data_IF_663941119722
#
_entry.id   IF_663941119722
#
_cell.length_a   1.000
_cell.length_b   1.000
_cell.length_c   1.000
_cell.angle_alpha   90.00
_cell.angle_beta   90.00
_cell.angle_gamma   90.00
#
_symmetry.space_group_name_H-M   'P 1'
#
loop_
_entity.id
_entity.type
_entity.pdbx_description
1 polymer ?
#
# COMPACT_ATOMS: atom_id res chain seq x y z
N UNK A 1 -43.39 13.26 -57.83
CA UNK A 1 -42.07 13.16 -58.86
C UNK A 1 -40.85 13.71 -58.01
N UNK A 2 -40.03 12.49 -57.94
CA UNK A 2 -39.19 12.24 -58.30
C UNK A 2 -37.75 12.76 -57.84
N UNK A 3 -36.69 12.48 -57.09
CA UNK A 3 -36.02 11.28 -56.80
C UNK A 3 -34.67 11.33 -56.50
N UNK A 4 -33.79 10.73 -55.36
CA UNK A 4 -32.18 11.34 -55.36
C UNK A 4 -31.82 10.56 -53.96
N UNK A 5 -31.38 9.64 -53.84
CA UNK A 5 -30.92 8.44 -52.61
C UNK A 5 -29.30 8.97 -53.15
N UNK A 6 -28.49 8.60 -52.06
CA UNK A 6 -27.34 7.48 -52.26
C UNK A 6 -26.51 7.55 -50.38
N UNK A 7 -26.47 6.23 -50.33
CA UNK A 7 -26.19 5.75 -48.95
C UNK A 7 -24.45 5.96 -48.66
N UNK A 8 -24.09 6.26 -47.75
CA UNK A 8 -21.88 5.90 -46.90
C UNK A 8 -22.23 5.63 -46.03
N UNK A 9 -22.18 4.16 -45.95
CA UNK A 9 -21.29 3.79 -44.53
C UNK A 9 -20.13 4.20 -44.33
N UNK A 10 -19.49 4.70 -43.54
CA UNK A 10 -18.45 5.05 -42.81
C UNK A 10 -18.23 4.10 -40.88
N UNK A 11 -17.38 3.83 -41.10
CA UNK A 11 -16.78 2.68 -40.05
C UNK A 11 -16.49 3.49 -38.34
N UNK A 12 -16.70 2.70 -37.35
CA UNK A 12 -16.61 3.11 -35.73
C UNK A 12 -15.11 3.41 -35.50
N UNK A 13 -15.23 4.98 -35.06
CA UNK A 13 -13.78 5.37 -34.89
C UNK A 13 -13.13 4.43 -33.63
N UNK A 14 -11.92 4.06 -34.05
CA UNK A 14 -10.81 3.94 -33.12
C UNK A 14 -10.17 4.90 -32.24
N UNK A 15 -10.57 4.92 -30.85
CA UNK A 15 -10.25 5.48 -29.46
C UNK A 15 -8.61 5.03 -29.59
N UNK A 16 -8.04 6.46 -30.17
CA UNK A 16 -6.62 6.38 -29.75
C UNK A 16 -6.04 6.29 -28.64
N UNK A 17 -5.39 5.10 -28.11
CA UNK A 17 -5.42 5.66 -26.97
C UNK A 17 -4.06 6.58 -26.77
N UNK A 18 -3.87 7.54 -25.79
CA UNK A 18 -2.97 8.62 -25.33
C UNK A 18 -1.76 7.90 -25.05
N UNK A 19 -0.78 8.55 -25.54
CA UNK A 19 0.46 7.77 -25.55
C UNK A 19 0.79 8.91 -24.02
N UNK A 20 0.97 8.22 -22.71
CA UNK A 20 1.16 9.50 -21.99
C UNK A 20 2.63 9.64 -21.90
N UNK A 21 3.90 10.63 -22.09
CA UNK A 21 5.04 10.92 -21.93
C UNK A 21 5.92 10.35 -20.92
N UNK A 22 6.85 9.59 -21.42
CA UNK A 22 7.81 8.95 -20.34
C UNK A 22 8.56 9.87 -19.84
N UNK A 23 9.06 10.19 -18.54
CA UNK A 23 10.27 11.07 -18.11
C UNK A 23 11.43 10.73 -18.66
N UNK A 24 12.16 11.45 -18.80
CA UNK A 24 13.20 11.16 -19.31
C UNK A 24 14.21 10.52 -18.39
N UNK A 25 15.28 9.54 -19.60
CA UNK A 25 16.68 8.95 -18.65
C UNK A 25 17.10 10.22 -18.31
N UNK A 26 17.84 10.57 -17.24
CA UNK A 26 18.92 11.57 -16.97
C UNK A 26 20.25 10.20 -16.44
N UNK A 27 21.01 10.18 -16.96
CA UNK A 27 22.54 9.94 -16.92
C UNK A 27 22.55 10.19 -15.06
N UNK A 28 23.09 8.78 -14.31
CA UNK A 28 23.70 8.53 -13.22
C UNK A 28 24.48 8.32 -13.19
N UNK A 29 25.83 8.81 -13.08
CA UNK A 29 27.40 7.85 -13.20
C UNK A 29 27.47 6.81 -12.67
N UNK A 30 28.48 6.17 -12.37
CA UNK A 30 28.94 4.54 -11.89
C UNK A 30 29.51 5.36 -10.56
N UNK A 31 29.48 4.68 -9.98
CA UNK A 31 30.57 3.88 -8.71
C UNK A 31 29.91 3.02 -7.81
N UNK A 32 30.80 1.88 -7.72
CA UNK A 32 30.68 1.46 -6.48
C UNK A 32 30.62 -0.42 -7.24
N UNK A 33 31.34 -1.16 -7.58
CA UNK A 33 31.59 -3.08 -6.87
C UNK A 33 32.59 -2.37 -5.56
N UNK A 34 32.34 -3.90 -4.78
CA UNK A 34 32.79 -4.98 -5.20
C UNK A 34 31.91 -5.94 -4.44
N UNK A 35 31.85 -7.67 -4.92
CA UNK A 35 33.12 -8.44 -5.05
C UNK A 35 32.61 -9.73 -5.52
N UNK A 36 33.13 -10.02 -6.56
CA UNK A 36 32.72 -11.36 -7.54
C UNK A 36 33.25 -12.61 -6.77
N UNK A 37 31.97 -13.40 -6.38
CA UNK A 37 32.56 -15.33 -6.47
C UNK A 37 31.33 -15.63 -7.46
N UNK A 38 31.99 -16.34 -8.21
CA UNK A 38 30.97 -16.71 -9.41
C UNK A 38 30.14 -17.75 -9.12
N UNK A 39 28.80 -17.48 -9.29
CA UNK A 39 27.86 -18.28 -9.67
C UNK A 39 27.79 -18.11 -11.48
N UNK A 40 28.18 -18.73 -12.29
CA UNK A 40 27.19 -18.84 -13.42
C UNK A 40 25.73 -18.71 -13.69
N UNK A 41 25.49 -17.24 -13.88
CA UNK A 41 24.19 -17.20 -13.96
C UNK A 41 23.46 -18.17 -15.30
N UNK A 42 22.68 -19.10 -15.03
CA UNK A 42 22.39 -19.55 -16.19
C UNK A 42 20.83 -18.31 -16.04
N UNK A 43 20.31 -17.65 -17.07
CA UNK A 43 19.28 -17.22 -17.49
C UNK A 43 18.39 -18.16 -17.69
N UNK A 44 17.72 -19.26 -17.11
CA UNK A 44 16.81 -19.54 -17.31
C UNK A 44 15.56 -18.35 -17.94
N UNK A 45 15.48 -18.43 -18.97
CA UNK A 45 13.91 -17.62 -19.76
C UNK A 45 12.85 -18.76 -19.67
N UNK A 46 12.71 -18.51 -18.11
CA UNK A 46 11.24 -19.17 -17.59
C UNK A 46 9.92 -18.15 -17.45
N UNK A 47 9.25 -17.73 -18.71
CA UNK A 47 8.18 -17.21 -19.50
C UNK A 47 7.21 -18.41 -18.93
N UNK A 48 7.01 -18.83 -17.63
CA UNK A 48 6.29 -19.41 -16.93
C UNK A 48 5.69 -18.18 -16.36
N UNK A 49 4.05 -18.01 -17.58
CA UNK A 49 3.11 -17.27 -16.92
C UNK A 49 2.93 -16.92 -15.43
N UNK A 50 3.54 -16.13 -14.58
CA UNK A 50 3.26 -16.70 -13.08
C UNK A 50 1.97 -16.74 -12.75
N UNK A 51 1.43 -17.69 -11.80
CA UNK A 51 0.08 -17.22 -12.11
C UNK A 51 -0.14 -16.41 -10.72
N UNK A 52 -1.87 -15.67 -10.37
CA UNK A 52 -2.23 -14.75 -9.71
C UNK A 52 -2.41 -13.51 -10.10
N UNK A 53 -2.10 -12.61 -9.00
CA UNK A 53 -2.56 -11.04 -9.11
C UNK A 53 -1.57 -10.22 -8.42
N UNK A 54 -1.27 -9.42 -9.37
CA UNK A 54 -0.56 -8.41 -8.98
C UNK A 54 -1.26 -6.71 -8.73
N UNK A 55 -1.12 -5.30 -8.73
CA UNK A 55 -1.12 -4.32 -8.85
C UNK A 55 -1.46 -3.80 -10.24
N UNK A 56 -2.33 -3.34 -11.15
CA UNK A 56 -2.33 -2.43 -12.12
C UNK A 56 -2.95 -1.56 -11.64
N UNK A 57 -3.68 -0.67 -13.23
CA UNK A 57 -4.17 0.11 -13.21
C UNK A 57 -5.52 0.24 -13.22
N UNK A 58 -6.16 1.14 -12.46
CA UNK A 58 -7.51 1.48 -12.64
C UNK A 58 -8.14 2.87 -13.45
N UNK A 59 -8.93 3.88 -12.85
CA UNK A 59 -9.32 4.68 -13.51
C UNK A 59 -8.06 5.91 -13.11
N UNK A 60 -8.08 6.96 -13.30
CA UNK A 60 -7.74 8.50 -12.65
C UNK A 60 -9.02 8.66 -11.95
N UNK A 61 -8.70 9.56 -10.83
CA UNK A 61 -9.57 9.67 -9.94
C UNK A 61 -8.85 11.02 -9.03
N UNK A 62 -9.71 12.22 -8.66
CA UNK A 62 -9.27 12.92 -7.86
C UNK A 62 -8.97 12.64 -6.57
N UNK A 63 -7.98 12.73 -5.60
CA UNK A 63 -7.57 12.41 -4.71
C UNK A 63 -6.67 13.34 -4.17
N UNK A 64 -7.11 15.00 -3.33
CA UNK A 64 -6.29 15.94 -2.71
C UNK A 64 -4.99 15.62 -1.69
N UNK A 65 -3.86 16.21 -1.63
CA UNK A 65 -3.26 16.09 -0.51
C UNK A 65 -2.87 17.41 -0.27
N UNK A 66 -2.35 18.10 0.98
CA UNK A 66 -1.47 18.98 1.66
C UNK A 66 -0.25 18.63 1.85
N UNK A 67 0.24 19.32 1.98
CA UNK A 67 1.97 19.34 2.66
C UNK A 67 1.95 19.97 4.41
N UNK A 68 2.66 19.12 5.37
CA UNK A 68 3.02 19.54 6.55
C UNK A 68 4.04 19.40 6.75
N UNK A 69 4.65 20.10 7.77
CA UNK A 69 6.40 19.39 8.38
C UNK A 69 6.09 18.09 9.32
N UNK A 70 6.73 17.44 9.48
CA UNK A 70 6.97 16.70 9.97
C UNK A 70 8.43 15.74 9.99
N UNK A 71 9.20 16.12 11.33
CA UNK A 71 10.61 15.62 11.55
C UNK A 71 10.50 14.16 12.27
N UNK A 72 11.23 12.94 11.77
CA UNK A 72 11.28 12.00 12.17
C UNK A 72 11.94 11.81 13.70
N UNK A 73 11.42 11.12 14.57
CA UNK A 73 12.43 11.07 15.71
C UNK A 73 13.14 10.35 15.45
N UNK A 74 13.19 9.13 14.76
CA UNK A 74 14.67 8.77 14.06
C UNK A 74 14.50 7.91 12.83
N UNK A 75 15.91 7.80 12.21
CA UNK A 75 16.06 7.75 10.98
C UNK A 75 15.51 6.33 10.17
N UNK A 76 15.60 5.48 11.28
CA UNK A 76 14.84 4.02 10.67
C UNK A 76 13.74 4.45 11.64
N UNK A 77 12.87 3.07 10.51
CA UNK A 77 11.27 3.15 10.81
C UNK A 77 11.14 2.31 12.31
N UNK A 78 10.17 2.74 13.12
CA UNK A 78 9.40 2.78 14.46
C UNK A 78 9.04 0.56 14.19
N UNK A 79 8.20 0.65 13.39
CA UNK A 79 7.47 -0.06 12.68
C UNK A 79 7.77 -0.75 11.39
N UNK A 80 8.05 -2.15 11.24
CA UNK A 80 7.57 -2.26 9.75
C UNK A 80 6.49 -3.33 9.82
N UNK A 81 5.75 -3.40 8.72
CA UNK A 81 4.32 -4.38 8.42
C UNK A 81 4.08 -4.38 6.99
N UNK A 82 3.56 -5.49 6.83
CA UNK A 82 3.10 -5.95 5.52
C UNK A 82 1.88 -7.03 5.63
N UNK A 83 1.39 -6.67 3.85
CA UNK A 83 0.52 -7.89 4.23
C UNK A 83 0.69 -8.55 2.60
N UNK A 84 0.70 -9.62 2.78
CA UNK A 84 0.78 -10.08 1.13
C UNK A 84 -0.66 -10.44 0.61
N UNK A 85 -0.68 -10.71 -0.78
CA UNK A 85 -1.95 -10.48 -1.57
C UNK A 85 -2.01 -11.42 -2.43
N UNK A 86 -2.76 -12.29 -3.20
CA UNK A 86 -3.33 -12.84 -4.30
C UNK A 86 -4.39 -13.02 -4.79
N UNK A 87 -5.40 -13.23 -5.44
CA UNK A 87 -6.18 -14.27 -5.84
C UNK A 87 -6.93 -15.34 -5.31
N UNK A 88 -8.21 -15.87 -5.48
CA UNK A 88 -8.38 -16.98 -4.56
C UNK A 88 -7.78 -18.18 -4.69
N UNK A 89 -7.53 -18.47 -6.57
CA UNK A 89 -6.58 -19.71 -7.13
C UNK A 89 -5.19 -19.59 -6.23
N UNK A 90 -4.65 -18.27 -6.54
CA UNK A 90 -3.48 -18.38 -6.25
C UNK A 90 -3.25 -18.87 -4.55
N UNK A 91 -4.00 -17.95 -4.02
CA UNK A 91 -4.01 -18.09 -2.48
C UNK A 91 -4.62 -20.01 -2.40
N UNK A 92 -4.87 -20.14 -3.12
CA UNK A 92 -5.52 -21.84 -2.83
C UNK A 92 -4.11 -22.58 -3.46
N UNK A 93 -3.20 -22.59 -4.49
CA UNK A 93 -1.80 -22.85 -5.05
C UNK A 93 -0.79 -22.86 -3.77
N UNK A 94 -0.99 -21.18 -3.01
CA UNK A 94 -0.10 -21.42 -2.07
C UNK A 94 -0.64 -21.83 -0.76
N UNK A 95 -1.41 -23.09 -0.52
CA UNK A 95 -1.92 -23.77 0.95
C UNK A 95 -2.42 -22.08 2.10
N UNK A 96 -2.92 -21.24 1.24
CA UNK A 96 -3.51 -20.71 2.51
C UNK A 96 -4.77 -21.05 3.14
N UNK A 97 -4.45 -21.14 4.35
CA UNK A 97 -5.07 -21.58 5.35
C UNK A 97 -6.69 -20.31 5.61
N UNK A 98 -7.36 -20.94 4.98
CA UNK A 98 -8.96 -19.98 5.04
C UNK A 98 -9.86 -20.14 6.22
N UNK A 99 -9.70 -21.41 7.01
CA UNK A 99 -10.91 -21.44 8.14
C UNK A 99 -10.66 -20.47 9.23
N UNK A 100 -8.90 -20.11 9.38
CA UNK A 100 -8.78 -19.05 10.10
C UNK A 100 -8.73 -17.65 9.24
N UNK A 101 -9.62 -16.92 9.46
CA UNK A 101 -10.07 -15.69 8.86
C UNK A 101 -9.88 -15.07 10.43
N UNK A 102 -9.37 -13.30 9.99
CA UNK A 102 -9.63 -12.69 10.91
C UNK A 102 -10.11 -11.37 10.41
N UNK A 103 -10.71 -10.16 10.81
CA UNK A 103 -11.00 -8.80 10.64
C UNK A 103 -10.30 -8.32 9.82
N UNK A 104 -10.85 -7.29 8.58
CA UNK A 104 -9.90 -7.07 7.56
C UNK A 104 -9.78 -5.66 7.87
N UNK A 105 -9.36 -5.01 9.17
CA UNK A 105 -8.35 -3.97 9.72
C UNK A 105 -7.60 -4.94 11.09
N UNK A 106 -6.25 -4.80 11.02
CA UNK A 106 -5.56 -5.70 12.16
C UNK A 106 -4.57 -4.15 12.39
N UNK A 107 -4.49 -4.13 13.71
CA UNK A 107 -3.15 -3.46 14.28
C UNK A 107 -1.68 -3.84 14.15
N UNK A 108 -0.86 -2.77 13.69
CA UNK A 108 0.75 -2.99 13.43
C UNK A 108 1.25 -3.91 15.30
N UNK A 109 1.91 -3.78 15.24
CA UNK A 109 3.26 -3.91 16.20
C UNK A 109 3.30 -2.85 17.10
N UNK A 110 3.02 -2.44 19.06
CA UNK A 110 2.69 -1.53 19.33
C UNK A 110 1.55 -1.20 19.26
N UNK A 111 0.65 -1.44 18.39
CA UNK A 111 -1.13 -1.31 18.51
C UNK A 111 -1.11 0.28 18.30
N UNK A 112 -0.53 1.84 17.90
CA UNK A 112 -0.10 2.33 17.31
C UNK A 112 -0.99 2.90 16.32
N UNK A 113 -1.39 2.00 15.04
CA UNK A 113 -1.65 2.15 13.79
C UNK A 113 -2.74 0.75 13.65
N UNK A 114 -3.60 0.69 12.50
CA UNK A 114 -4.41 -0.17 12.46
C UNK A 114 -4.83 0.24 11.11
N UNK A 115 -4.75 -1.48 9.97
CA UNK A 115 -4.98 -1.12 8.79
C UNK A 115 -4.89 -2.31 8.07
N UNK A 116 -5.29 -2.00 6.49
CA UNK A 116 -5.92 -3.47 6.04
C UNK A 116 -6.40 -3.05 4.29
N UNK A 117 -6.28 -3.76 3.83
CA UNK A 117 -7.49 -3.41 2.34
C UNK A 117 -8.67 -3.32 2.37
N UNK A 118 -9.59 -2.47 1.16
CA UNK A 118 -10.33 -2.22 1.16
C UNK A 118 -11.13 -2.28 -0.16
N UNK A 119 -12.37 -3.11 -0.39
CA UNK A 119 -12.61 -3.69 -1.91
C UNK A 119 -13.97 -3.86 -2.24
N UNK A 120 -14.50 -3.09 -3.07
CA UNK A 120 -15.99 -3.02 -3.21
C UNK A 120 -16.72 -2.04 -1.85
N UNK A 121 -17.37 -2.55 -1.13
CA UNK A 121 -17.96 -2.11 -0.05
C UNK A 121 -17.53 -2.89 1.23
N UNK A 122 -16.68 -3.80 1.62
CA UNK A 122 -16.16 -4.00 2.57
C UNK A 122 -14.69 -4.33 2.69
N UNK A 123 -13.90 -4.03 3.94
CA UNK A 123 -12.47 -4.48 3.89
C UNK A 123 -12.46 -6.09 3.82
N UNK A 124 -11.38 -6.34 3.45
CA UNK A 124 -10.87 -7.73 2.73
C UNK A 124 -10.21 -8.22 4.37
N UNK A 125 -10.49 -9.92 4.29
CA UNK A 125 -10.34 -10.63 5.62
C UNK A 125 -9.27 -10.91 5.37
N UNK A 126 -8.47 -11.41 6.55
CA UNK A 126 -7.10 -11.40 6.79
C UNK A 126 -7.00 -12.74 7.15
N UNK A 127 -6.00 -13.36 6.54
CA UNK A 127 -5.63 -14.96 6.77
C UNK A 127 -4.44 -14.95 7.16
N UNK A 128 -3.68 -16.19 7.75
CA UNK A 128 -2.13 -16.39 8.15
C UNK A 128 -1.90 -17.27 7.02
N UNK A 129 -0.62 -16.79 6.87
CA UNK A 129 0.32 -17.86 5.87
C UNK A 129 1.56 -17.04 6.03
N UNK A 130 2.45 -18.74 6.28
CA UNK A 130 3.71 -18.48 6.53
C UNK A 130 4.44 -17.29 7.41
N UNK A 131 3.92 -17.25 8.22
CA UNK A 131 3.81 -16.13 9.39
C UNK A 131 3.56 -14.71 8.94
N UNK A 132 3.14 -14.44 7.88
CA UNK A 132 3.05 -13.47 7.58
C UNK A 132 1.00 -13.22 7.33
N UNK A 133 0.40 -12.26 7.31
CA UNK A 133 -0.64 -11.72 6.69
C UNK A 133 -0.84 -11.48 5.43
N UNK A 134 -2.20 -12.44 4.62
CA UNK A 134 -2.68 -12.47 3.49
C UNK A 134 -4.06 -12.10 3.59
N UNK A 135 -4.23 -11.37 2.50
CA UNK A 135 -5.28 -10.88 1.86
C UNK A 135 -5.77 -11.84 -0.03
N UNK A 136 -7.30 -11.98 0.18
CA UNK A 136 -7.29 -12.30 -1.08
C UNK A 136 -8.42 -11.47 -1.63
N UNK A 137 -7.65 -11.14 -2.68
CA UNK A 137 -8.49 -10.03 -3.66
C UNK A 137 -8.86 -10.40 -4.65
N UNK A 138 -10.11 -9.77 -5.18
CA UNK A 138 -10.31 -10.16 -6.79
C UNK A 138 -10.08 -9.67 -7.81
N UNK A 139 -9.54 -10.18 -8.99
CA UNK A 139 -8.97 -9.89 -10.14
C UNK A 139 -10.15 -8.97 -10.38
N UNK A 140 -9.77 -7.74 -11.44
CA UNK A 140 -10.54 -7.03 -11.72
C UNK A 140 -11.01 -5.50 -10.92
N UNK A 141 -10.81 -6.21 -9.76
CA UNK A 141 -11.55 -5.35 -8.45
C UNK A 141 -10.87 -3.63 -8.17
N UNK A 142 -11.38 -2.79 -8.33
CA UNK A 142 -10.25 -1.43 -7.75
C UNK A 142 -10.46 -1.83 -5.90
N UNK A 143 -9.19 -1.68 -5.45
CA UNK A 143 -9.30 -1.37 -4.00
C UNK A 143 -8.31 -0.28 -3.34
N UNK A 144 -8.32 0.16 -1.97
CA UNK A 144 -7.64 0.98 -1.43
C UNK A 144 -7.18 0.37 -0.15
N UNK A 145 -5.72 1.30 0.34
CA UNK A 145 -4.93 1.32 1.65
C UNK A 145 -6.18 1.58 2.32
N UNK A 146 -6.53 1.47 3.54
CA UNK A 146 -7.19 1.96 4.41
C UNK A 146 -6.17 1.71 5.84
N UNK A 147 -5.79 2.86 6.80
CA UNK A 147 -4.61 3.30 7.66
C UNK A 147 -5.10 3.95 8.64
N UNK A 148 -5.41 3.30 9.95
CA UNK A 148 -6.05 4.45 11.24
C UNK A 148 -5.19 4.45 11.98
N UNK A 149 -4.78 5.72 12.30
CA UNK A 149 -4.15 6.26 13.37
C UNK A 149 -4.86 6.13 14.86
N UNK A 150 -4.55 5.10 15.76
CA UNK A 150 -4.93 5.08 17.27
C UNK A 150 -4.32 5.46 17.92
N UNK A 151 -3.46 6.76 18.06
CA UNK A 151 -2.42 7.44 18.94
C UNK A 151 -3.34 8.50 18.78
N UNK A 152 -2.31 9.24 19.78
CA UNK A 152 -2.67 10.69 20.50
C UNK A 152 -1.92 11.69 19.63
N UNK A 153 -0.81 11.13 18.85
CA UNK A 153 0.60 11.84 17.96
C UNK A 153 -0.12 11.58 16.86
N UNK A 154 0.60 13.00 15.68
CA UNK A 154 0.79 12.83 14.28
C UNK A 154 1.92 11.56 14.04
N UNK A 155 1.26 10.71 12.61
CA UNK A 155 2.44 9.93 12.69
C UNK A 155 2.54 10.02 11.13
N UNK A 156 3.81 9.37 10.66
CA UNK A 156 4.28 9.36 9.20
C UNK A 156 4.03 7.65 8.64
N UNK A 157 3.35 7.32 7.62
CA UNK A 157 3.46 5.90 7.08
C UNK A 157 4.08 6.52 5.69
N UNK A 158 5.11 5.56 5.22
CA UNK A 158 5.69 5.17 4.08
C UNK A 158 5.12 3.96 3.85
N UNK A 159 3.92 3.89 2.41
CA UNK A 159 3.31 2.87 1.77
C UNK A 159 4.17 2.80 0.49
N UNK A 160 4.16 1.31 0.31
CA UNK A 160 5.02 0.90 -0.92
C UNK A 160 3.56 -0.79 -1.28
N UNK A 161 3.35 -0.50 -3.01
CA UNK A 161 2.81 -1.82 -3.10
C UNK A 161 3.39 -2.30 -4.57
N UNK A 162 3.61 -3.47 -4.26
CA UNK A 162 4.36 -4.12 -5.02
C UNK A 162 5.39 -4.12 -5.33
N UNK A 163 6.44 -3.46 -4.33
CA UNK A 163 7.64 -2.73 -4.37
C UNK A 163 7.44 -1.54 -5.22
N UNK A 164 6.59 -0.82 -4.87
CA UNK A 164 6.44 1.02 -5.64
C UNK A 164 5.93 1.28 -4.56
N UNK A 165 6.49 2.94 -4.56
CA UNK A 165 5.97 4.10 -3.69
C UNK A 165 4.78 4.47 -4.28
N UNK A 166 3.59 4.65 -3.66
CA UNK A 166 2.30 5.13 -3.73
C UNK A 166 2.31 5.93 -3.75
N UNK A 167 3.67 7.33 -3.44
CA UNK A 167 3.42 8.97 -3.78
C UNK A 167 4.24 9.07 -5.25
N UNK A 168 5.37 8.35 -5.27
CA UNK A 168 5.94 8.34 -6.81
C UNK A 168 5.98 7.12 -7.66
N UNK A 169 5.40 6.16 -7.53
CA UNK A 169 5.09 4.90 -8.47
C UNK A 169 6.85 4.56 -8.44
N UNK A 170 8.33 4.63 -7.97
CA UNK A 170 9.73 4.41 -8.01
C UNK A 170 9.29 3.36 -6.86
N UNK A 171 10.65 2.90 -7.03
CA UNK A 171 11.35 1.89 -6.38
C UNK A 171 11.05 2.40 -4.68
N UNK A 172 9.77 1.67 -3.99
CA UNK A 172 9.81 1.75 -2.43
C UNK A 172 10.77 1.89 -1.63
N UNK A 173 11.02 2.98 -0.86
CA UNK A 173 12.14 2.74 0.22
C UNK A 173 11.87 3.66 1.51
N UNK A 174 12.34 3.13 3.00
CA UNK A 174 12.01 3.51 3.93
C UNK A 174 12.79 5.23 4.27
N UNK A 175 13.75 5.28 3.67
CA UNK A 175 14.37 6.61 3.72
C UNK A 175 13.26 7.97 2.82
N UNK A 176 12.14 7.32 2.05
CA UNK A 176 11.24 8.39 1.10
C UNK A 176 10.34 8.81 2.62
N UNK A 177 9.98 10.41 2.08
CA UNK A 177 8.96 10.49 2.59
C UNK A 177 7.61 10.14 2.16
N UNK A 178 6.54 9.69 3.43
CA UNK A 178 5.18 9.12 3.29
C UNK A 178 3.71 9.93 3.70
N UNK A 179 2.75 9.52 4.04
CA UNK A 179 1.44 10.61 4.18
C UNK A 179 1.59 10.74 6.19
N UNK A 180 1.52 11.86 6.18
CA UNK A 180 1.10 12.22 7.22
C UNK A 180 -0.22 11.84 7.91
N UNK A 181 -0.76 11.02 8.99
CA UNK A 181 -2.18 11.06 9.79
C UNK A 181 -2.13 11.57 11.26
N UNK A 182 -3.04 12.48 11.67
CA UNK A 182 -3.23 13.21 12.21
C UNK A 182 -3.60 11.94 13.46
N UNK A 183 -3.92 12.16 15.24
CA UNK A 183 -4.13 11.05 16.07
C UNK A 183 -5.89 11.32 16.07
N UNK A 184 -5.92 9.72 15.46
CA UNK A 184 -7.62 9.54 15.77
C UNK A 184 -7.57 9.31 14.17
N UNK A 185 -7.28 9.85 12.98
CA UNK A 185 -7.45 10.10 11.76
C UNK A 185 -7.34 8.74 11.13
N UNK A 186 -8.20 8.79 9.45
CA UNK A 186 -8.17 7.93 8.63
C UNK A 186 -7.57 8.57 7.32
N UNK A 187 -6.28 7.84 6.75
CA UNK A 187 -5.72 7.82 6.09
C UNK A 187 -6.30 6.72 4.59
N UNK A 188 -6.91 7.15 3.36
CA UNK A 188 -7.41 6.11 2.67
C UNK A 188 -6.17 6.83 1.22
N UNK A 189 -5.46 5.51 0.61
CA UNK A 189 -4.34 5.70 -0.17
C UNK A 189 -5.05 4.81 -1.40
N UNK A 190 -5.69 5.53 -2.23
CA UNK A 190 -6.90 5.04 -3.31
C UNK A 190 -6.37 4.71 -4.51
N UNK A 191 -4.83 4.78 -4.88
CA UNK A 191 -4.32 4.98 -5.89
C UNK A 191 -2.95 4.68 -6.16
N UNK A 192 -2.26 4.82 -6.96
CA UNK A 192 -0.64 5.55 -7.11
C UNK A 192 -1.03 7.02 -7.81
N UNK A 193 0.01 7.88 -6.97
CA UNK A 193 -0.55 9.23 -7.13
C UNK A 193 0.71 9.48 -8.54
N UNK A 194 -0.27 10.52 -9.53
CA UNK A 194 0.12 10.89 -10.80
C UNK A 194 0.71 12.46 -10.32
N UNK A 195 0.08 13.03 -9.57
CA UNK A 195 -0.50 14.44 -9.09
C UNK A 195 -0.87 14.76 -7.76
N UNK A 196 -0.88 16.11 -7.09
CA UNK A 196 -1.19 16.44 -6.23
C UNK A 196 -2.60 16.20 -6.10
N UNK A 197 -3.37 16.10 -6.93
CA UNK A 197 -4.47 16.07 -7.16
C UNK A 197 -4.97 15.24 -7.40
N UNK A 198 -4.19 14.17 -8.26
CA UNK A 198 -5.04 12.96 -8.72
C UNK A 198 -4.20 11.62 -8.68
N UNK A 199 -4.53 10.60 -8.06
CA UNK A 199 -4.11 9.13 -8.02
C UNK A 199 -4.54 8.63 -9.64
N UNK A 200 -4.40 7.30 -10.12
CA UNK A 200 -4.64 6.33 -11.08
C UNK A 200 -5.14 5.33 -9.55
N UNK A 201 -6.39 4.76 -9.48
CA UNK A 201 -6.64 3.55 -8.98
C UNK A 201 -5.83 2.08 -8.52
N UNK A 202 -5.60 1.84 -7.57
CA UNK A 202 -5.14 0.41 -7.48
C UNK A 202 -6.28 -0.56 -8.04
N UNK A 203 -5.79 -1.88 -8.97
CA UNK A 203 -6.98 -2.62 -9.34
C UNK A 203 -6.22 -3.83 -9.30
N UNK A 204 -6.29 -4.98 -8.80
CA UNK A 204 -6.25 -6.38 -8.79
C UNK A 204 -6.03 -7.01 -10.10
N UNK A 205 -4.83 -6.95 -10.74
CA UNK A 205 -4.62 -7.38 -12.07
C UNK A 205 -3.65 -8.83 -12.18
N UNK A 206 -3.66 -8.96 -13.56
CA UNK A 206 -3.09 -10.15 -13.96
C UNK A 206 -1.52 -9.85 -13.73
N UNK A 207 -0.32 -10.99 -13.48
CA UNK A 207 0.72 -10.23 -13.42
C UNK A 207 1.47 -9.75 -13.95
N UNK A 208 1.54 -10.41 -15.48
CA UNK A 208 1.98 -9.86 -16.83
C UNK A 208 1.15 -8.85 -17.23
N UNK A 209 0.12 -8.16 -16.67
CA UNK A 209 0.08 -6.88 -16.81
C UNK A 209 0.06 -5.65 -15.81
N UNK A 210 0.86 -5.97 -14.69
CA UNK A 210 0.97 -4.84 -13.62
C UNK A 210 2.00 -3.97 -13.94
N UNK A 211 1.57 -3.20 -13.22
CA UNK A 211 2.41 -1.85 -13.34
C UNK A 211 3.94 -1.95 -12.83
N UNK A 212 4.37 -3.04 -11.62
CA UNK A 212 5.64 -3.57 -10.93
C UNK A 212 6.18 -4.02 -12.28
N UNK A 213 6.06 -4.64 -13.09
CA UNK A 213 6.40 -5.84 -14.02
C UNK A 213 6.64 -4.60 -15.24
N UNK A 214 5.30 -3.81 -15.72
CA UNK A 214 5.51 -3.10 -16.44
C UNK A 214 6.95 -1.60 -17.03
N UNK A 215 6.77 -1.44 -15.39
CA UNK A 215 7.71 0.08 -15.35
C UNK A 215 9.68 -0.63 -14.50
N UNK A 216 9.76 -1.72 -14.05
CA UNK A 216 11.03 -2.17 -13.68
C UNK A 216 11.00 -3.82 -13.38
N UNK A 217 10.42 -4.41 -14.11
CA UNK A 217 10.67 -5.66 -14.74
C UNK A 217 11.40 -6.96 -13.46
N UNK A 218 11.03 -6.51 -12.32
CA UNK A 218 11.76 -6.87 -10.71
C UNK A 218 10.68 -8.09 -10.10
N UNK A 219 10.44 -9.00 -10.17
CA UNK A 219 9.26 -9.80 -9.97
C UNK A 219 9.36 -10.31 -8.48
N UNK A 220 10.16 -9.67 -7.78
CA UNK A 220 10.48 -10.25 -6.02
C UNK A 220 9.49 -9.67 -5.12
N UNK A 221 8.85 -8.72 -5.61
CA UNK A 221 8.08 -8.06 -4.80
C UNK A 221 6.41 -8.12 -4.68
N UNK A 222 6.25 -8.86 -5.79
CA UNK A 222 4.75 -8.83 -6.37
C UNK A 222 3.45 -9.27 -5.42
N UNK A 223 2.63 -9.53 -5.78
CA UNK A 223 1.99 -9.43 -4.63
C UNK A 223 2.47 -9.00 -2.82
N UNK A 224 2.65 -7.99 -2.58
CA UNK A 224 3.02 -7.34 -1.35
C UNK A 224 2.60 -6.02 -1.32
N UNK A 225 2.05 -5.60 -0.40
CA UNK A 225 1.73 -3.94 0.45
C UNK A 225 3.06 -4.22 1.85
N UNK A 226 3.36 -2.88 1.47
CA UNK A 226 4.61 -2.60 2.77
C UNK A 226 4.32 -1.85 3.23
N UNK A 227 4.28 -1.40 4.38
CA UNK A 227 4.18 0.04 5.51
C UNK A 227 4.96 -0.05 6.47
N UNK A 228 5.51 1.34 6.38
CA UNK A 228 6.90 1.84 7.28
C UNK A 228 6.16 2.97 8.16
N UNK A 229 6.22 2.68 9.51
CA UNK A 229 5.69 3.84 10.18
C UNK A 229 6.99 4.28 11.29
N UNK A 230 6.51 6.09 11.14
CA UNK A 230 7.76 6.60 11.84
C UNK A 230 6.68 7.62 12.88
N UNK A 231 7.58 8.12 13.68
CA UNK A 231 6.61 8.92 14.90
C UNK A 231 7.58 9.81 14.70
N UNK A 232 7.19 11.05 15.11
CA UNK A 232 7.70 12.50 14.94
C UNK A 232 8.51 12.76 16.48
N UNK A 233 9.51 13.60 16.41
CA UNK A 233 10.51 14.41 17.50
C UNK A 233 9.80 14.75 17.94
N UNK A 234 10.13 14.40 19.55
CA UNK A 234 9.43 15.20 20.66
C UNK A 234 8.31 14.62 21.04
N UNK A 235 7.64 13.48 20.31
CA UNK A 235 6.25 13.27 20.66
C UNK A 235 6.54 11.62 21.13
N UNK A 236 5.64 11.06 22.23
CA UNK A 236 5.88 10.10 22.62
C UNK A 236 4.64 9.41 22.32
N UNK A 237 4.17 8.56 20.87
CA UNK A 237 2.54 8.38 20.71
C UNK A 237 2.27 6.81 21.98
N UNK A 238 0.77 7.39 22.31
CA UNK A 238 0.55 6.44 23.45
C UNK A 238 0.26 6.41 25.00
N UNK A 239 1.49 7.82 25.07
CA UNK A 239 1.47 8.20 26.57
C UNK A 239 -0.02 8.05 27.40
N UNK A 240 -1.11 9.31 26.44
CA UNK A 240 -1.89 9.44 27.51
C UNK A 240 -3.04 7.98 26.76
N UNK A 241 -2.86 7.45 26.14
CA UNK A 241 -3.70 5.93 26.05
C UNK A 241 -3.59 4.99 27.12
N UNK A 242 -2.05 5.15 27.27
CA UNK A 242 -1.38 4.10 28.62
C UNK A 242 -2.11 4.94 30.09
N UNK A 243 -1.94 5.66 30.18
CA UNK A 243 -2.57 6.69 30.94
C UNK A 243 -4.05 6.51 31.61
N UNK A 244 -4.50 6.54 30.28
CA UNK A 244 -6.18 6.25 30.66
C UNK A 244 -6.37 4.61 30.73
N UNK A 245 -5.78 3.53 30.10
CA UNK A 245 -5.90 2.46 30.38
C UNK A 245 -5.33 1.75 32.04
N UNK A 246 -4.47 2.60 32.40
CA UNK A 246 -4.32 2.64 33.67
C UNK A 246 -4.83 3.63 35.11
N UNK A 247 -5.66 4.20 34.48
CA UNK A 247 -6.32 4.82 34.94
C UNK A 247 -7.76 3.96 36.02
N UNK A 248 -7.38 4.43 37.62
CA UNK A 248 -8.75 3.86 38.16
C UNK A 248 -9.78 4.22 38.15
N UNK A 249 -10.93 3.74 37.76
CA UNK A 249 -11.88 4.26 37.65
C UNK A 249 -12.41 5.11 39.04
N UNK A 250 -12.29 4.58 40.20
CA UNK A 250 -12.63 5.10 41.25
C UNK A 250 -11.37 5.07 41.98
N UNK A 251 -10.90 6.43 42.23
CA UNK A 251 -10.24 6.67 43.34
C UNK A 251 -10.71 6.20 44.67
N UNK A 252 -9.45 5.14 45.07
CA UNK A 252 -9.34 4.81 46.77
C UNK A 252 -9.24 6.33 47.46
N UNK A 253 -10.53 6.51 48.61
CA UNK A 253 -10.37 8.13 49.17
C UNK A 253 -9.14 8.13 50.02
N UNK A 254 -8.53 9.04 49.86
CA UNK A 254 -7.24 9.15 50.50
C UNK A 254 -7.45 8.83 52.07
N UNK A 255 -6.62 7.93 52.79
CA UNK A 255 -6.39 7.69 54.25
C UNK A 255 -6.51 8.91 54.74
N UNK A 256 -7.55 9.54 55.57
CA UNK A 256 -7.21 10.67 56.20
C UNK A 256 -7.37 9.66 57.23
N UNK A 257 -6.15 9.15 58.16
CA UNK A 257 -6.07 9.01 59.45
C UNK A 257 -6.01 10.64 59.95
N UNK A 258 -7.40 10.87 60.75
CA UNK A 258 -7.81 11.61 61.29
C UNK A 258 -6.62 11.28 62.96
N UNK A 259 -5.75 12.07 63.21
CA UNK A 259 -4.61 11.67 64.17
C UNK A 259 -5.67 12.32 65.85
N UNK A 260 -6.28 11.14 66.28
CA UNK A 260 -6.98 11.73 67.93
C UNK A 260 -6.05 12.52 69.15
#
# INVERSE_FOLDING_TARGET
MLMGFLSSCSAPTEIQRADLPLPAAGNISTAYSPLTTGVSSEESNDNKERTGIATGWGKEIESPIGYTDFKRAMAKPKYVSLIRYNDSDGAREMGVDRRTSGGGMQKTAGGMLEWGLYSGWSMLDNYWWRGARFVIGKKGRDYRLRVKNLSDARLEVVLTVDGLDVIDGKAGSTKKRGYIIGAGEILEVKGFRISHEKVVTFRFSSVTSSYANLRYGRTRNVGVVGLALFTEKGKEPGTEIRVRQEARPFAEAPMIRARD
#
